data_IF_647362501395
#
_entry.id   IF_647362501395
#
_cell.length_a   1.000
_cell.length_b   1.000
_cell.length_c   1.000
_cell.angle_alpha   90.00
_cell.angle_beta   90.00
_cell.angle_gamma   90.00
#
_symmetry.space_group_name_H-M   'P 1'
#
loop_
_entity.id
_entity.type
_entity.pdbx_description
1 polymer ?
#
# COMPACT_ATOMS: atom_id res chain seq x y z
N UNK A 1 3.01 9.61 9.00
CA UNK A 1 4.05 7.84 8.90
C UNK A 1 5.17 8.32 7.16
N UNK A 2 6.12 8.50 7.90
CA UNK A 2 6.69 8.15 6.44
C UNK A 2 8.08 7.18 6.54
N UNK A 3 8.85 6.57 6.04
CA UNK A 3 10.41 5.70 6.16
C UNK A 3 11.07 6.60 6.40
N UNK A 4 11.51 5.79 7.83
CA UNK A 4 12.99 6.96 8.03
C UNK A 4 14.24 6.58 7.40
N UNK A 5 13.95 5.66 6.50
CA UNK A 5 14.90 5.53 5.46
C UNK A 5 14.90 6.57 3.96
N UNK A 6 14.46 6.98 4.19
CA UNK A 6 14.01 7.92 3.16
C UNK A 6 13.91 6.99 1.43
N UNK A 7 13.90 5.70 1.60
CA UNK A 7 13.79 5.29 0.41
C UNK A 7 12.38 5.06 -0.22
N UNK A 8 12.04 4.74 -1.29
CA UNK A 8 10.86 4.23 -1.83
C UNK A 8 10.35 2.93 -1.30
N UNK A 9 9.06 3.40 -0.74
CA UNK A 9 8.22 2.07 -0.45
C UNK A 9 7.93 1.17 -1.29
N UNK A 10 8.29 -0.22 -1.62
CA UNK A 10 7.39 -0.80 -2.87
C UNK A 10 6.53 -1.55 -2.19
N UNK A 11 5.10 -1.35 -2.38
CA UNK A 11 3.87 -1.81 -1.85
C UNK A 11 3.32 -2.89 -3.00
N UNK A 12 3.31 -4.42 -2.28
CA UNK A 12 2.34 -5.34 -3.13
C UNK A 12 0.95 -4.73 -3.57
N UNK A 13 0.60 -5.47 -4.27
CA UNK A 13 -0.79 -4.70 -4.51
C UNK A 13 -1.66 -5.54 -5.45
N UNK A 14 -2.93 -6.35 -5.31
CA UNK A 14 -3.83 -6.97 -6.23
C UNK A 14 -4.23 -6.15 -6.94
N UNK A 15 -4.48 -5.88 -7.93
CA UNK A 15 -5.32 -4.81 -9.02
C UNK A 15 -6.56 -6.14 -9.75
N UNK A 16 -7.69 -5.41 -10.36
CA UNK A 16 -8.50 -6.05 -11.28
C UNK A 16 -8.88 -4.88 -12.44
N UNK A 17 -9.15 -5.40 -13.47
CA UNK A 17 -10.16 -4.56 -14.20
C UNK A 17 -11.35 -4.77 -14.25
N UNK A 18 -12.40 -3.64 -14.22
CA UNK A 18 -13.33 -4.16 -14.25
C UNK A 18 -13.84 -3.23 -15.66
N UNK A 19 -14.82 -4.41 -16.46
CA UNK A 19 -15.25 -3.63 -17.74
C UNK A 19 -16.37 -3.12 -17.76
N UNK A 20 -16.42 -1.90 -17.73
CA UNK A 20 -18.36 -1.44 -17.39
C UNK A 20 -18.91 -1.67 -18.48
N UNK A 21 -19.85 -2.34 -18.39
CA UNK A 21 -21.39 -2.75 -19.89
C UNK A 21 -22.13 -1.29 -20.18
N UNK A 22 -21.99 -0.24 -19.02
CA UNK A 22 -23.05 0.63 -18.87
C UNK A 22 -22.58 1.95 -18.28
N UNK A 23 -21.22 1.37 -17.53
CA UNK A 23 -20.84 2.58 -16.49
C UNK A 23 -19.46 2.46 -17.46
N UNK A 24 -18.38 3.45 -16.83
CA UNK A 24 -16.93 3.76 -17.11
C UNK A 24 -16.08 2.50 -16.83
N UNK A 25 -15.46 1.50 -17.39
CA UNK A 25 -14.26 0.46 -17.30
C UNK A 25 -13.33 1.60 -16.25
N UNK A 26 -12.71 0.89 -15.41
CA UNK A 26 -11.61 1.16 -15.00
C UNK A 26 -10.92 -0.07 -13.78
N UNK A 27 -9.73 0.46 -14.15
CA UNK A 27 -8.56 -0.01 -12.88
C UNK A 27 -8.35 0.08 -11.34
N UNK A 28 -8.76 -0.96 -10.93
CA UNK A 28 -9.03 -0.81 -9.14
C UNK A 28 -7.16 -1.54 -8.76
N UNK A 29 -7.32 -1.35 -7.41
CA UNK A 29 -6.47 -2.20 -6.85
C UNK A 29 -6.54 -2.38 -5.19
N UNK A 30 -6.04 -2.95 -4.69
CA UNK A 30 -6.09 -2.75 -3.24
C UNK A 30 -4.72 -3.32 -2.86
N UNK A 31 -4.25 -2.28 -1.65
CA UNK A 31 -2.58 -2.51 -1.30
C UNK A 31 -2.95 -4.32 -0.09
N UNK A 32 -2.15 -4.94 -0.07
CA UNK A 32 -1.70 -6.18 0.67
C UNK A 32 -1.17 -5.65 2.33
N UNK A 33 -1.66 -6.15 3.51
CA UNK A 33 -1.58 -5.32 4.73
C UNK A 33 -1.09 -6.32 5.65
N UNK A 34 -0.39 -5.98 6.54
CA UNK A 34 0.03 -6.65 7.69
C UNK A 34 -0.25 -6.38 8.98
N UNK A 35 0.01 -6.94 9.75
CA UNK A 35 -0.05 -6.43 11.43
C UNK A 35 1.35 -4.91 11.47
N UNK A 36 0.54 -3.98 12.24
CA UNK A 36 1.18 -2.79 12.20
C UNK A 36 2.23 -3.21 13.25
N UNK A 37 3.70 -2.83 13.36
CA UNK A 37 4.77 -2.26 14.20
C UNK A 37 3.60 -1.22 15.91
N UNK A 38 5.07 -1.78 17.00
CA UNK A 38 4.16 -1.16 18.23
C UNK A 38 3.77 0.21 17.85
N UNK A 39 4.82 0.99 16.96
CA UNK A 39 4.77 2.48 17.30
C UNK A 39 3.91 2.65 16.06
N UNK A 40 3.43 1.90 15.26
CA UNK A 40 1.84 2.11 14.32
C UNK A 40 0.83 2.66 15.21
N UNK A 41 0.74 1.03 15.96
CA UNK A 41 -0.33 0.94 16.91
C UNK A 41 -0.56 1.77 17.63
N UNK A 42 0.72 2.08 18.57
CA UNK A 42 0.37 3.25 19.24
C UNK A 42 -0.08 4.64 18.98
N UNK A 43 -0.29 4.76 17.37
CA UNK A 43 -0.26 5.86 16.65
C UNK A 43 -1.59 5.94 15.80
N UNK A 44 -2.56 4.73 16.98
CA UNK A 44 -4.25 4.77 16.46
C UNK A 44 -4.24 3.79 15.19
N UNK A 45 -3.28 3.46 14.50
CA UNK A 45 -3.12 2.65 13.13
C UNK A 45 -3.32 0.53 13.51
N UNK A 46 -4.32 0.20 12.96
CA UNK A 46 -4.70 -1.25 12.82
C UNK A 46 -3.98 -1.72 11.95
N UNK A 47 -3.07 -1.54 10.63
CA UNK A 47 -2.53 -2.39 9.83
C UNK A 47 -1.74 -1.49 9.16
N UNK A 48 -0.37 -1.98 8.75
CA UNK A 48 0.72 -1.49 7.75
C UNK A 48 0.78 -2.19 6.32
N UNK A 49 1.44 -1.70 5.22
CA UNK A 49 1.07 -2.02 4.09
C UNK A 49 2.79 -2.81 4.33
N UNK A 50 2.43 -4.51 3.53
CA UNK A 50 3.33 -4.57 3.75
C UNK A 50 4.54 -4.42 2.66
N UNK A 51 5.73 -3.75 3.10
CA UNK A 51 7.03 -3.46 2.31
C UNK A 51 7.93 -4.43 1.45
N UNK A 52 8.45 -4.62 0.37
CA UNK A 52 8.96 -5.73 -0.39
C UNK A 52 10.49 -4.97 -0.59
N UNK A 53 11.88 -5.46 -0.71
CA UNK A 53 12.73 -4.84 -1.47
C UNK A 53 12.70 -4.63 -2.84
N UNK A 54 13.33 -4.00 -3.13
CA UNK A 54 13.61 -3.18 -4.53
C UNK A 54 13.46 -4.78 -5.37
N UNK A 55 14.57 -5.60 -5.36
CA UNK A 55 14.51 -7.16 -5.93
C UNK A 55 13.63 -7.77 -5.68
N UNK A 56 12.90 -7.86 -4.62
CA UNK A 56 11.46 -8.64 -4.19
C UNK A 56 10.55 -8.04 -4.79
N UNK A 57 10.18 -6.90 -5.21
CA UNK A 57 9.47 -6.20 -5.82
C UNK A 57 9.46 -6.52 -7.55
N UNK A 58 10.69 -6.65 -7.83
CA UNK A 58 10.53 -7.15 -9.47
C UNK A 58 10.29 -8.70 -9.63
N UNK A 59 10.35 -9.58 -8.36
CA UNK A 59 10.18 -10.56 -8.27
C UNK A 59 8.49 -11.01 -8.33
N UNK A 60 8.11 -9.99 -7.64
CA UNK A 60 6.39 -9.91 -7.64
C UNK A 60 6.04 -9.66 -9.07
N UNK A 61 6.18 -8.62 -9.57
CA UNK A 61 5.94 -8.57 -11.11
C UNK A 61 6.27 -9.37 -12.03
N UNK A 62 6.87 -10.22 -11.86
CA UNK A 62 7.60 -10.72 -13.02
C UNK A 62 7.60 -12.24 -12.95
N UNK A 63 7.02 -13.27 -11.31
CA UNK A 63 7.14 -14.09 -11.38
C UNK A 63 5.48 -15.10 -11.52
N UNK A 64 5.55 -16.82 -11.83
CA UNK A 64 4.25 -16.81 -11.81
C UNK A 64 2.84 -16.58 -10.94
N UNK A 65 2.01 -16.28 -11.33
CA UNK A 65 1.08 -15.87 -10.30
C UNK A 65 0.21 -17.39 -9.83
N UNK A 66 0.08 -18.30 -10.54
CA UNK A 66 -0.66 -19.58 -10.39
C UNK A 66 -0.51 -19.75 -8.47
N UNK A 67 0.62 -19.80 -7.94
CA UNK A 67 0.65 -19.98 -6.60
C UNK A 67 0.33 -19.26 -5.78
N UNK A 68 -1.22 -19.21 -5.45
CA UNK A 68 -1.32 -18.93 -4.28
C UNK A 68 -0.53 -18.71 -2.52
N UNK A 69 -0.05 -20.20 -1.99
CA UNK A 69 0.15 -20.70 -1.58
C UNK A 69 1.89 -20.15 -0.97
N UNK A 70 2.50 -20.18 -2.14
CA UNK A 70 3.84 -19.26 -2.46
C UNK A 70 3.56 -18.33 -1.76
N UNK A 71 2.74 -17.70 -2.50
CA UNK A 71 2.93 -16.29 -2.25
C UNK A 71 2.15 -15.64 -0.67
N UNK A 72 1.75 -16.14 0.03
CA UNK A 72 1.38 -15.93 1.24
C UNK A 72 2.76 -16.12 1.81
N UNK A 73 3.27 -16.94 1.61
CA UNK A 73 4.41 -17.63 2.60
C UNK A 73 5.63 -16.34 1.73
N UNK A 74 5.61 -16.07 0.79
CA UNK A 74 6.54 -14.89 0.06
C UNK A 74 6.34 -13.76 1.06
N UNK A 75 5.30 -13.47 1.05
CA UNK A 75 4.62 -11.99 1.69
C UNK A 75 4.71 -12.09 3.25
N UNK A 76 4.67 -13.25 4.35
CA UNK A 76 5.21 -13.72 5.61
C UNK A 76 6.55 -13.14 6.15
N UNK A 77 7.57 -12.74 5.44
CA UNK A 77 8.67 -12.45 5.70
C UNK A 77 8.59 -11.41 6.40
N UNK A 78 8.61 -11.03 7.00
CA UNK A 78 7.95 -9.50 8.07
C UNK A 78 9.57 -8.99 8.22
N UNK A 79 9.28 -7.54 7.18
CA UNK A 79 10.42 -6.30 7.15
C UNK A 79 10.05 -5.15 7.75
N UNK A 80 9.94 -5.14 9.41
CA UNK A 80 9.21 -4.06 9.84
C UNK A 80 10.65 -2.73 9.78
N UNK A 81 10.27 -2.02 8.41
CA UNK A 81 10.80 -0.51 8.46
C UNK A 81 10.48 0.65 10.08
N UNK A 82 11.58 1.51 10.40
CA UNK A 82 11.41 1.96 11.34
C UNK A 82 10.28 3.21 10.40
N UNK A 83 8.79 3.26 11.42
CA UNK A 83 8.25 4.56 10.19
C UNK A 83 8.05 5.75 11.62
N UNK A 84 8.73 6.92 11.06
CA UNK A 84 8.41 7.97 12.10
C UNK A 84 6.86 8.91 12.09
N UNK A 85 6.35 9.10 12.67
CA UNK A 85 5.06 9.81 12.67
C UNK A 85 5.38 11.52 13.52
N UNK A 86 5.03 12.35 12.80
CA UNK A 86 4.78 13.98 13.45
C UNK A 86 3.23 13.66 14.22
N UNK A 87 3.85 14.00 15.12
CA UNK A 87 2.81 14.49 15.83
C UNK A 87 2.80 16.02 16.39
N UNK A 88 1.57 16.76 15.49
CA UNK A 88 1.25 17.97 15.04
C UNK A 88 1.27 18.26 13.54
N UNK A 89 0.58 18.35 12.75
CA UNK A 89 0.66 19.47 11.89
C UNK A 89 -1.08 19.57 11.56
N UNK A 90 -1.32 21.30 12.62
CA UNK A 90 -2.65 21.68 11.61
C UNK A 90 -2.46 21.85 10.41
N UNK A 91 -3.02 20.81 9.61
CA UNK A 91 -3.12 21.11 7.79
C UNK A 91 -4.13 21.82 7.85
N UNK A 92 -4.22 23.16 7.08
CA UNK A 92 -5.48 23.83 6.90
C UNK A 92 -6.36 23.37 5.87
N UNK A 93 -7.70 23.13 6.00
CA UNK A 93 -8.67 22.12 5.18
C UNK A 93 -8.42 22.48 3.96
N UNK A 94 -8.04 21.79 3.05
CA UNK A 94 -8.24 21.97 1.94
C UNK A 94 -9.65 21.65 1.41
N UNK A 95 -9.86 23.18 0.55
CA UNK A 95 -11.69 23.08 0.50
C UNK A 95 -11.34 22.34 -1.13
N UNK A 96 -12.33 21.60 -1.14
CA UNK A 96 -12.52 21.04 -1.95
C UNK A 96 -12.78 22.06 -3.85
N UNK A 97 -12.13 22.01 -4.42
CA UNK A 97 -12.38 22.63 -5.67
C UNK A 97 -13.33 21.83 -6.45
N UNK A 98 -14.38 21.58 -6.18
CA UNK A 98 -15.16 21.16 -7.61
C UNK A 98 -15.45 21.53 -8.63
N UNK A 99 -14.79 20.89 -9.18
CA UNK A 99 -14.05 20.70 -11.07
C UNK A 99 -15.58 20.16 -11.48
N UNK A 100 -15.93 21.31 -12.33
CA UNK A 100 -17.55 21.22 -12.87
C UNK A 100 -17.24 20.79 -14.21
N UNK A 101 -17.15 19.70 -14.04
CA UNK A 101 -17.15 18.98 -16.07
C UNK A 101 -18.22 19.73 -17.08
N UNK A 102 -17.70 20.48 -17.46
CA UNK A 102 -18.27 20.39 -18.97
C UNK A 102 -18.40 19.21 -19.83
#
# INVERSE_FOLDING_TARGET
>A
FYPESGNDLYVPVLYDYYEGHLEQSFYSYAVITDDPPREVLEAGHDRVPIHLTKDEAKFWLHSDQSNAIGWCDFLSNKRHEFFKYDVESSLPKVESRQIGLF
#
